data_IF_918380301945
#
_entry.id   IF_918380301945
#
_cell.length_a   1.000
_cell.length_b   1.000
_cell.length_c   1.000
_cell.angle_alpha   90.00
_cell.angle_beta   90.00
_cell.angle_gamma   90.00
#
_symmetry.space_group_name_H-M   'P 1'
#
loop_
_entity.id
_entity.type
_entity.pdbx_description
1 polymer ?
#
# COMPACT_ATOMS: atom_id res chain seq x y z
N UNK A 1 11.36 -36.69 6.44
CA UNK A 1 11.77 -35.54 5.18
C UNK A 1 11.13 -35.20 4.61
N UNK A 2 10.86 -33.60 4.96
CA UNK A 2 9.55 -32.79 4.71
C UNK A 2 9.99 -32.80 3.21
N UNK A 3 9.72 -32.79 2.35
CA UNK A 3 10.00 -32.68 0.64
C UNK A 3 9.55 -30.86 0.83
N UNK A 4 10.16 -30.07 0.87
CA UNK A 4 10.16 -28.94 0.58
C UNK A 4 9.58 -28.58 -1.00
N UNK A 5 8.41 -28.45 -1.22
CA UNK A 5 7.91 -28.16 -2.38
C UNK A 5 8.38 -27.15 -3.40
N UNK A 6 9.59 -27.30 -4.30
CA UNK A 6 10.38 -26.33 -4.86
C UNK A 6 9.56 -25.30 -5.95
N UNK A 7 7.80 -25.73 -6.37
CA UNK A 7 7.53 -25.33 -7.11
C UNK A 7 6.31 -24.37 -6.02
N UNK A 8 6.72 -24.61 -4.70
CA UNK A 8 5.76 -23.18 -3.84
C UNK A 8 6.74 -21.87 -4.22
N UNK A 9 6.11 -21.22 -4.77
CA UNK A 9 6.87 -19.84 -4.55
C UNK A 9 7.29 -19.11 -3.21
N UNK A 10 7.66 -18.08 -2.92
CA UNK A 10 8.16 -17.42 -1.74
C UNK A 10 7.04 -17.48 -0.21
N UNK A 11 6.69 -17.82 0.31
CA UNK A 11 6.09 -17.68 1.24
C UNK A 11 5.62 -16.72 1.25
N UNK A 12 3.89 -16.58 1.75
CA UNK A 12 3.31 -15.03 2.26
C UNK A 12 4.07 -14.41 3.19
N UNK A 13 4.00 -12.72 2.80
CA UNK A 13 4.88 -11.80 3.73
C UNK A 13 3.05 -11.25 4.67
N UNK A 14 3.11 -11.49 5.91
CA UNK A 14 2.12 -11.21 6.66
C UNK A 14 2.81 -10.13 7.80
N UNK A 15 2.75 -8.83 7.96
CA UNK A 15 3.04 -7.29 8.57
C UNK A 15 2.15 -7.67 9.85
N UNK A 16 3.16 -7.48 10.72
CA UNK A 16 2.94 -6.78 12.34
C UNK A 16 1.49 -5.81 12.05
N UNK A 17 0.44 -5.45 12.74
CA UNK A 17 -0.42 -4.80 13.31
C UNK A 17 0.29 -3.39 13.33
N UNK A 18 -0.68 -2.28 12.56
CA UNK A 18 -0.18 -0.94 12.50
C UNK A 18 -0.82 -0.62 13.98
N UNK A 19 0.09 0.26 14.56
CA UNK A 19 0.25 1.05 15.45
C UNK A 19 -0.87 2.40 15.16
N UNK A 20 -0.79 2.79 14.37
CA UNK A 20 -1.69 3.83 14.09
C UNK A 20 -3.00 3.19 13.63
N UNK A 21 -3.63 2.51 13.70
CA UNK A 21 -4.69 1.81 13.20
C UNK A 21 -5.96 2.29 13.84
N UNK A 22 -5.55 2.22 14.98
CA UNK A 22 -6.70 2.32 16.01
C UNK A 22 -6.92 4.39 16.41
N UNK A 23 -6.10 4.94 15.85
CA UNK A 23 -6.65 5.97 15.92
C UNK A 23 -7.10 6.87 14.54
N UNK A 24 -6.88 6.05 13.43
CA UNK A 24 -7.24 6.02 11.81
C UNK A 24 -8.92 5.54 12.03
N UNK A 25 -9.38 4.71 12.66
CA UNK A 25 -10.68 3.75 12.94
C UNK A 25 -11.25 4.71 13.81
N UNK A 26 -10.86 5.32 14.72
CA UNK A 26 -11.58 6.49 15.77
C UNK A 26 -11.71 7.51 14.69
N UNK A 27 -11.44 7.83 13.47
CA UNK A 27 -11.79 9.23 12.88
C UNK A 27 -10.74 10.26 12.77
N UNK A 28 -9.42 9.94 13.21
CA UNK A 28 -9.04 10.81 13.86
C UNK A 28 -8.02 11.40 12.03
N UNK A 29 -8.03 12.45 11.85
CA UNK A 29 -7.72 12.68 10.50
C UNK A 29 -6.37 12.53 10.48
N UNK A 30 -6.45 11.95 8.98
CA UNK A 30 -4.76 11.14 8.75
C UNK A 30 -3.72 12.19 8.54
N UNK A 31 -4.06 13.17 8.54
CA UNK A 31 -2.95 14.38 8.59
C UNK A 31 -2.43 14.62 9.86
N UNK A 32 -3.35 14.40 11.28
CA UNK A 32 -2.64 14.32 11.96
C UNK A 32 -2.16 13.31 12.48
N UNK A 33 -2.47 12.02 12.07
CA UNK A 33 -1.61 10.30 12.88
C UNK A 33 -0.32 10.10 11.72
N UNK A 34 -0.26 10.91 10.50
CA UNK A 34 1.05 11.24 9.80
C UNK A 34 2.29 12.32 10.70
N UNK A 35 1.82 12.96 11.14
CA UNK A 35 2.43 13.80 12.32
C UNK A 35 2.71 13.11 13.72
N UNK A 36 1.86 12.41 13.90
CA UNK A 36 2.35 11.32 15.40
C UNK A 36 3.18 9.76 15.39
N UNK A 37 2.46 9.25 13.80
CA UNK A 37 3.41 8.48 13.47
C UNK A 37 3.69 8.38 11.76
N UNK A 38 4.91 9.16 11.74
CA UNK A 38 5.23 9.01 10.31
C UNK A 38 6.01 7.56 9.75
N UNK A 39 6.07 6.97 10.19
CA UNK A 39 6.72 5.67 9.78
C UNK A 39 5.34 5.02 9.84
N UNK A 40 4.36 4.81 10.03
CA UNK A 40 2.60 3.93 9.55
C UNK A 40 2.36 4.38 8.31
N UNK A 41 3.00 2.79 7.70
CA UNK A 41 2.27 2.83 6.40
C UNK A 41 0.52 3.05 5.62
N UNK A 42 0.28 2.69 7.07
CA UNK A 42 -1.44 3.00 6.44
C UNK A 42 -1.96 4.37 6.80
N UNK A 43 -1.76 5.13 7.54
CA UNK A 43 -2.13 6.34 7.70
C UNK A 43 -1.39 7.35 6.21
N UNK A 44 -0.37 6.57 5.79
CA UNK A 44 0.23 7.52 4.66
C UNK A 44 -1.12 7.20 3.58
N UNK A 45 -0.96 5.79 3.64
CA UNK A 45 -2.06 5.41 2.36
C UNK A 45 -3.54 6.18 2.61
N UNK A 46 -4.26 6.28 3.24
CA UNK A 46 -5.09 6.87 3.66
C UNK A 46 -5.49 8.53 2.97
N UNK A 47 -3.98 9.19 3.57
CA UNK A 47 -3.38 10.21 3.31
C UNK A 47 -4.02 10.70 2.20
N UNK A 48 -3.29 9.59 1.20
CA UNK A 48 -3.32 9.68 0.16
C UNK A 48 -3.94 9.47 -1.25
N UNK A 49 -4.61 8.32 -0.53
CA UNK A 49 -6.13 8.22 -1.23
C UNK A 49 -7.16 9.57 -0.49
N UNK A 50 -7.29 10.16 0.52
CA UNK A 50 -8.01 11.61 0.67
C UNK A 50 -7.44 11.99 0.18
N UNK A 51 -6.16 12.64 -0.56
CA UNK A 51 -5.69 13.56 -1.22
C UNK A 51 -6.26 13.15 -2.98
N UNK A 52 -6.17 12.09 -3.22
CA UNK A 52 -6.43 11.88 -4.25
C UNK A 52 -8.46 11.92 -5.03
N UNK A 53 -9.33 12.07 -3.56
CA UNK A 53 -10.83 11.79 -3.77
C UNK A 53 -11.26 12.82 -4.53
N UNK A 54 -12.47 13.01 -5.32
CA UNK A 54 -12.81 13.61 -6.15
C UNK A 54 -13.35 15.23 -5.14
N UNK A 55 -13.00 16.22 -5.42
CA UNK A 55 -13.49 17.52 -4.95
C UNK A 55 -12.82 17.71 -3.32
N UNK A 56 -11.65 17.34 -3.28
CA UNK A 56 -10.10 17.24 -2.24
C UNK A 56 -9.95 18.90 -2.08
N UNK A 57 -9.94 19.25 -3.11
CA UNK A 57 -8.82 20.35 -3.68
C UNK A 57 -7.42 20.18 -3.37
N UNK A 58 -7.28 18.90 -3.00
CA UNK A 58 -5.46 18.94 -3.39
C UNK A 58 -4.98 18.54 -4.42
N UNK A 59 -4.20 18.93 -5.06
CA UNK A 59 -3.37 18.66 -6.07
C UNK A 59 -2.94 17.16 -6.33
N UNK A 60 -2.49 16.29 -7.84
CA UNK A 60 -2.73 14.88 -7.72
C UNK A 60 -1.10 14.75 -7.57
N UNK A 61 -0.14 15.69 -7.81
CA UNK A 61 1.01 15.44 -7.72
C UNK A 61 1.58 15.84 -6.14
N UNK A 62 0.50 15.97 -5.18
CA UNK A 62 0.64 16.02 -3.74
C UNK A 62 0.69 14.95 -3.27
N UNK A 63 -0.63 14.32 -3.58
CA UNK A 63 -1.32 12.59 -3.79
C UNK A 63 -0.03 11.44 -4.16
N UNK A 64 0.42 11.91 -5.04
CA UNK A 64 1.38 10.82 -5.73
C UNK A 64 2.85 11.42 -4.85
N UNK A 65 2.95 12.35 -4.05
CA UNK A 65 3.88 12.12 -3.03
C UNK A 65 3.49 11.77 -1.47
N UNK A 66 2.55 11.53 -1.16
CA UNK A 66 1.55 10.77 -0.36
C UNK A 66 1.77 9.63 -0.14
N UNK A 67 1.35 9.05 -1.60
CA UNK A 67 1.52 7.50 -2.03
C UNK A 67 2.57 6.64 -1.77
N UNK A 68 3.49 7.55 -2.61
CA UNK A 68 5.11 7.16 -2.21
C UNK A 68 5.97 6.68 -1.49
N UNK A 69 5.20 7.93 -0.15
CA UNK A 69 5.71 8.25 0.99
C UNK A 69 5.27 6.71 1.46
N UNK A 70 4.04 6.56 1.30
CA UNK A 70 3.40 5.17 2.27
C UNK A 70 4.10 3.76 1.57
N UNK A 71 4.59 3.81 0.15
CA UNK A 71 4.55 3.00 -0.53
C UNK A 71 6.35 2.43 -0.36
N UNK A 72 7.07 3.43 0.15
CA UNK A 72 8.09 3.02 0.69
C UNK A 72 8.37 2.74 1.98
N UNK A 73 7.44 3.23 2.98
CA UNK A 73 7.76 2.80 4.38
C UNK A 73 6.73 1.53 4.95
N UNK A 74 6.41 1.08 3.86
CA UNK A 74 5.55 -0.59 3.50
C UNK A 74 6.66 -1.41 2.76
N UNK A 75 7.30 -1.28 2.01
CA UNK A 75 8.68 -1.58 1.40
C UNK A 75 9.44 -1.84 2.65
N UNK A 76 10.22 -0.64 3.67
CA UNK A 76 10.74 -1.20 4.34
C UNK A 76 10.46 -2.26 5.67
N UNK A 77 8.83 -1.96 5.82
CA UNK A 77 8.11 -2.89 6.40
C UNK A 77 8.39 -4.26 6.71
N UNK A 78 8.12 -4.65 5.13
CA UNK A 78 8.58 -5.58 4.25
C UNK A 78 9.17 -6.49 4.26
N UNK A 79 10.56 -5.73 3.89
CA UNK A 79 11.84 -6.25 4.41
C UNK A 79 12.44 -6.48 5.72
N UNK A 80 12.05 -6.08 6.66
CA UNK A 80 12.30 -6.31 7.88
C UNK A 80 11.44 -7.53 8.29
N UNK A 81 10.56 -8.14 7.41
CA UNK A 81 9.27 -9.16 7.99
C UNK A 81 9.41 -10.02 6.83
N UNK A 82 10.68 -9.99 6.36
CA UNK A 82 11.48 -11.22 5.59
C UNK A 82 11.07 -11.20 3.98
N UNK A 83 10.61 -10.32 3.57
CA UNK A 83 10.04 -10.04 2.16
C UNK A 83 11.08 -9.63 1.54
N UNK A 84 11.81 -10.44 0.43
CA UNK A 84 12.99 -10.72 -1.00
C UNK A 84 12.52 -9.35 -2.06
N UNK A 85 11.69 -8.63 -1.39
CA UNK A 85 11.16 -8.15 -3.11
C UNK A 85 10.48 -8.63 -4.15
N UNK A 86 9.89 -9.78 -3.88
CA UNK A 86 9.11 -10.51 -4.49
C UNK A 86 8.35 -11.46 -3.22
N UNK A 87 6.86 -12.17 -4.13
CA UNK A 87 5.99 -12.77 -3.24
C UNK A 87 5.25 -11.94 -2.53
N UNK A 88 3.82 -13.12 -2.29
CA UNK A 88 2.64 -12.70 -2.08
C UNK A 88 2.37 -12.11 -0.57
N UNK A 89 1.37 -11.09 -0.75
CA UNK A 89 1.22 -10.31 0.66
C UNK A 89 -0.20 -9.89 0.49
N UNK A 90 -0.95 -11.09 1.49
CA UNK A 90 -2.42 -11.25 0.97
C UNK A 90 -3.45 -10.09 1.66
N UNK A 91 -4.35 -9.76 0.99
CA UNK A 91 -5.43 -8.66 1.02
C UNK A 91 -5.96 -9.27 2.81
N UNK A 92 -6.12 -10.47 2.92
CA UNK A 92 -7.41 -10.89 3.55
C UNK A 92 -6.72 -10.39 4.52
N UNK A 93 -4.99 -10.48 5.00
CA UNK A 93 -4.88 -9.65 6.27
C UNK A 93 -4.45 -8.59 6.37
N UNK A 94 -5.34 -8.06 7.25
CA UNK A 94 -5.66 -6.65 7.33
C UNK A 94 -4.37 -5.77 7.51
N UNK A 95 -3.43 -5.90 8.60
CA UNK A 95 -1.87 -5.02 8.51
C UNK A 95 -1.24 -4.98 7.11
N UNK A 96 -1.73 -6.12 6.19
CA UNK A 96 -1.00 -5.85 4.68
C UNK A 96 -1.49 -4.73 4.08
N UNK A 97 -3.04 -4.01 4.38
CA UNK A 97 -3.49 -3.23 3.58
C UNK A 97 -2.53 -1.94 3.47
N UNK A 98 -1.95 -1.01 4.18
CA UNK A 98 -1.29 -0.25 4.13
C UNK A 98 -0.16 0.11 2.48
N UNK A 99 0.30 -1.26 2.90
CA UNK A 99 1.16 -1.49 1.79
C UNK A 99 0.14 -1.62 0.52
N UNK A 100 -1.10 -2.68 0.35
CA UNK A 100 -1.43 -2.83 -0.85
C UNK A 100 -2.49 -1.37 -1.17
N UNK A 101 -3.10 -0.50 -0.52
CA UNK A 101 -3.70 0.77 -0.51
C UNK A 101 -2.39 1.79 -1.20
N UNK A 102 -1.17 1.68 -0.31
CA UNK A 102 -0.26 2.96 -1.11
C UNK A 102 -0.05 2.34 -2.19
N UNK A 103 0.33 1.27 -2.38
CA UNK A 103 0.31 0.98 -4.05
C UNK A 103 -1.07 1.26 -5.06
N UNK A 104 -1.46 0.83 -4.48
CA UNK A 104 -3.05 1.60 -5.38
C UNK A 104 -3.26 2.70 -5.87
N UNK A 105 -3.05 3.45 -4.46
CA UNK A 105 -2.89 5.20 -4.69
C UNK A 105 -1.65 5.63 -5.62
N UNK A 106 -0.61 4.69 -5.62
CA UNK A 106 0.43 5.10 -6.58
C UNK A 106 0.60 5.61 -8.05
N UNK A 107 -0.22 3.92 -7.85
CA UNK A 107 -0.66 4.10 -9.66
C UNK A 107 -1.49 4.64 -9.89
N UNK A 108 -2.80 4.99 -9.21
CA UNK A 108 -4.31 6.22 -9.54
C UNK A 108 -3.55 7.55 -9.64
N UNK A 109 -2.45 7.82 -8.72
CA UNK A 109 -2.13 9.21 -8.93
C UNK A 109 -0.73 9.45 -9.85
N UNK A 110 -0.23 8.43 -10.02
CA UNK A 110 0.71 8.33 -11.48
C UNK A 110 0.34 8.29 -12.78
N UNK A 111 -1.55 7.35 -12.95
CA UNK A 111 -2.03 7.75 -13.90
C UNK A 111 -2.71 9.43 -14.31
N UNK A 112 -3.05 10.21 -12.90
CA UNK A 112 -3.72 11.15 -13.55
C UNK A 112 -2.42 12.29 -13.44
N UNK A 113 -1.44 12.06 -12.80
CA UNK A 113 -0.25 13.04 -13.78
C UNK A 113 0.26 12.58 -15.18
N UNK A 114 0.01 11.47 -15.75
CA UNK A 114 0.17 11.29 -16.66
C UNK A 114 1.49 10.48 -17.21
N UNK A 115 1.69 10.25 -15.82
CA UNK A 115 3.10 8.94 -15.69
C UNK A 115 2.75 7.18 -16.09
N UNK A 116 2.27 6.71 -17.45
CA UNK A 116 1.53 5.73 -17.15
C UNK A 116 2.55 4.58 -17.45
N UNK A 117 3.44 4.69 -17.61
CA UNK A 117 4.68 3.64 -17.27
C UNK A 117 4.74 3.27 -15.76
N UNK A 118 4.80 3.95 -14.81
CA UNK A 118 4.54 3.72 -13.26
C UNK A 118 3.20 3.54 -13.15
N UNK A 119 2.10 3.89 -13.45
CA UNK A 119 0.43 3.41 -13.41
C UNK A 119 0.68 1.67 -13.62
N UNK A 120 1.52 1.66 -14.65
CA UNK A 120 1.10 0.20 -15.47
C UNK A 120 2.23 -0.99 -14.12
N UNK A 121 3.30 -0.27 -14.25
CA UNK A 121 4.28 -1.63 -13.48
C UNK A 121 3.24 -1.16 -11.83
N UNK A 122 2.52 -0.33 -11.22
CA UNK A 122 2.44 -0.10 -10.10
C UNK A 122 1.15 -1.38 -10.09
N UNK A 123 0.05 -1.20 -10.87
CA UNK A 123 -1.23 -2.07 -11.82
C UNK A 123 -0.37 -3.49 -11.48
N UNK A 124 0.73 -4.00 -12.15
CA UNK A 124 1.04 -5.22 -12.45
C UNK A 124 1.65 -5.34 -11.08
N UNK A 125 2.34 -4.85 -10.12
CA UNK A 125 2.77 -5.03 -9.01
C UNK A 125 1.89 -5.40 -7.45
N UNK A 126 0.75 -4.89 -7.82
CA UNK A 126 0.01 -4.82 -7.04
C UNK A 126 -0.85 -6.17 -7.20
N UNK A 127 -1.52 -6.58 -8.84
CA UNK A 127 -2.24 -7.57 -9.05
C UNK A 127 -0.98 -8.93 -8.81
N UNK A 128 0.39 -8.65 -8.89
CA UNK A 128 1.37 -10.05 -8.29
C UNK A 128 1.26 -10.40 -7.02
N UNK A 129 1.20 -9.22 -6.05
CA UNK A 129 1.15 -9.15 -4.71
C UNK A 129 0.24 -9.91 -4.04
N UNK A 130 -1.04 -9.38 -4.25
CA UNK A 130 -2.28 -9.84 -4.05
C UNK A 130 -3.42 -9.55 -5.27
N UNK A 131 -4.00 -10.49 -6.03
CA UNK A 131 -4.92 -10.34 -6.82
C UNK A 131 -6.12 -9.89 -6.17
N UNK A 132 -6.84 -10.43 -5.16
CA UNK A 132 -7.65 -9.78 -4.30
C UNK A 132 -7.58 -8.06 -4.15
N UNK A 133 -6.75 -7.63 -3.29
CA UNK A 133 -6.37 -6.08 -3.74
C UNK A 133 -6.54 -5.71 -4.22
N UNK A 134 -6.24 -6.35 -5.93
CA UNK A 134 -6.25 -5.18 -7.29
C UNK A 134 -7.45 -5.41 -7.40
N UNK A 135 -8.24 -6.21 -7.10
CA UNK A 135 -9.98 -6.10 -7.52
C UNK A 135 -10.46 -5.46 -6.40
N UNK A 136 -10.33 -5.19 -5.78
CA UNK A 136 -10.83 -4.38 -4.28
C UNK A 136 -10.62 -2.86 -4.75
N UNK A 137 -9.40 -2.68 -5.30
CA UNK A 137 -8.93 -1.12 -5.03
C UNK A 137 -8.91 -0.78 -6.44
N UNK A 138 -8.37 -1.23 -7.58
CA UNK A 138 -8.46 -1.18 -9.11
C UNK A 138 -9.42 -1.51 -9.87
N UNK A 139 -9.92 -2.36 -10.04
CA UNK A 139 -10.95 -2.97 -10.94
C UNK A 139 -12.46 -2.23 -10.82
N UNK A 140 -12.92 -1.73 -9.80
CA UNK A 140 -13.91 -0.42 -9.77
C UNK A 140 -13.57 0.64 -10.25
#
# INVERSE_FOLDING_TARGET
>A
MEFQDLMAGPPPTHLPADPAAAELDAGTPATDVVRAHPESPLAWAILAEAALADGSGVDDVTGYAYARVGYHRSLDLLRRNGWKGHGPVPWEHAPNRGFLRALAALARAADRIGETAEAERCRGFLRDSSPTAYDELLAG
#
